data_IF_230374258106
#
_entry.id   IF_230374258106
#
_cell.length_a   1.000
_cell.length_b   1.000
_cell.length_c   1.000
_cell.angle_alpha   90.00
_cell.angle_beta   90.00
_cell.angle_gamma   90.00
#
_symmetry.space_group_name_H-M   'P 1'
#
loop_
_entity.id
_entity.type
_entity.pdbx_description
1 polymer ?
#
# COMPACT_ATOMS: atom_id res chain seq x y z
N UNK A 1 9.15 -4.80 12.59
CA UNK A 1 9.17 -4.82 10.93
C UNK A 1 7.76 -4.83 10.64
N UNK A 2 7.63 -4.33 9.10
CA UNK A 2 6.22 -4.54 8.22
C UNK A 2 6.45 -5.72 8.08
N UNK A 3 4.96 -6.74 8.04
CA UNK A 3 4.43 -8.27 7.28
C UNK A 3 3.82 -7.98 5.98
N UNK A 4 4.97 -8.30 5.42
CA UNK A 4 4.56 -8.41 4.25
C UNK A 4 3.26 -9.64 3.61
N UNK A 5 2.46 -9.76 3.24
CA UNK A 5 1.42 -10.17 2.55
C UNK A 5 1.44 -10.12 0.74
N UNK A 6 1.33 -11.77 0.48
CA UNK A 6 0.61 -12.05 -0.69
C UNK A 6 -0.87 -11.55 -1.22
N UNK A 7 -1.32 -11.18 0.27
CA UNK A 7 -3.28 -11.34 -0.07
C UNK A 7 -3.58 -10.26 0.73
N UNK A 8 -4.33 -9.69 0.98
CA UNK A 8 -5.25 -9.19 1.86
C UNK A 8 -6.06 -9.57 2.85
N UNK A 9 -5.74 -9.59 4.29
CA UNK A 9 -6.09 -9.76 5.46
C UNK A 9 -8.08 -10.52 5.01
N UNK A 10 -8.46 -11.20 5.48
CA UNK A 10 -9.92 -11.58 5.29
C UNK A 10 -10.99 -10.71 5.49
N UNK A 11 -10.02 -10.12 7.30
CA UNK A 11 -11.43 -9.20 7.98
C UNK A 11 -11.33 -7.81 7.73
N UNK A 12 -10.70 -7.18 6.49
CA UNK A 12 -10.45 -6.12 6.23
C UNK A 12 -11.75 -4.71 6.49
N UNK A 13 -11.54 -3.66 7.24
CA UNK A 13 -12.29 -2.90 7.77
C UNK A 13 -12.19 -1.76 6.28
N UNK A 14 -13.56 -2.39 5.20
CA UNK A 14 -14.42 -1.74 4.07
C UNK A 14 -12.96 -1.68 2.89
N UNK A 15 -13.98 -1.60 1.71
CA UNK A 15 -13.29 -1.48 0.43
C UNK A 15 -12.65 -0.31 0.33
N UNK A 16 -11.34 -0.86 0.15
CA UNK A 16 -10.09 0.33 -0.45
C UNK A 16 -9.25 0.01 -1.57
N UNK A 17 -9.37 0.82 -2.80
CA UNK A 17 -8.75 1.30 -3.96
C UNK A 17 -7.34 2.37 -3.68
N UNK A 18 -5.97 1.90 -3.75
CA UNK A 18 -5.42 2.83 -3.61
C UNK A 18 -5.28 3.63 -5.12
N UNK A 19 -5.30 4.83 -5.36
CA UNK A 19 -5.15 5.45 -6.16
C UNK A 19 -3.69 5.58 -6.63
N UNK A 20 -3.51 5.35 -7.85
CA UNK A 20 -2.32 5.77 -8.60
C UNK A 20 -2.92 7.10 -8.80
N UNK A 21 -1.97 8.08 -8.65
CA UNK A 21 -2.00 9.68 -8.94
C UNK A 21 -1.78 9.98 -9.91
N UNK A 22 -2.70 10.14 -10.74
CA UNK A 22 -2.29 10.38 -12.41
C UNK A 22 -2.04 12.08 -12.12
N UNK A 23 -0.72 12.27 -13.22
CA UNK A 23 -0.44 13.75 -13.14
C UNK A 23 -1.28 14.09 -13.47
N UNK A 24 -1.65 15.78 -13.40
CA UNK A 24 -3.69 16.24 -13.65
C UNK A 24 -3.34 16.27 -15.63
N UNK A 25 -1.98 16.21 -15.72
CA UNK A 25 -2.18 16.83 -17.26
C UNK A 25 -2.00 15.58 -18.53
N UNK A 26 -1.57 14.57 -17.45
CA UNK A 26 -1.06 13.43 -18.96
C UNK A 26 -1.33 11.74 -17.91
N UNK A 27 -1.89 10.51 -19.00
CA UNK A 27 -1.78 9.64 -18.33
C UNK A 27 -0.83 8.81 -17.65
N UNK A 28 -0.80 7.59 -16.67
CA UNK A 28 0.34 6.85 -16.22
C UNK A 28 0.26 5.99 -17.50
N UNK A 29 1.25 5.67 -18.03
CA UNK A 29 1.68 4.10 -18.97
C UNK A 29 2.65 3.79 -18.19
N UNK A 30 2.31 2.69 -18.22
CA UNK A 30 3.29 1.56 -17.56
C UNK A 30 3.10 0.12 -17.93
N UNK A 31 4.48 -0.39 -17.69
CA UNK A 31 4.61 -2.46 -18.22
C UNK A 31 4.34 -2.61 -16.66
N UNK A 32 3.54 -3.66 -16.29
CA UNK A 32 3.39 -4.47 -15.32
C UNK A 32 4.15 -5.63 -15.66
N UNK A 33 5.32 -5.66 -14.71
CA UNK A 33 6.56 -6.39 -14.82
C UNK A 33 6.05 -7.51 -14.25
N UNK A 34 5.33 -7.94 -12.91
CA UNK A 34 5.07 -8.83 -12.01
C UNK A 34 3.30 -8.83 -11.94
N UNK A 35 2.47 -9.40 -11.95
CA UNK A 35 1.10 -9.96 -11.37
C UNK A 35 1.15 -10.23 -10.27
N UNK A 36 2.21 -9.97 -9.29
CA UNK A 36 2.18 -10.83 -8.12
C UNK A 36 1.80 -9.45 -7.17
N UNK A 37 1.13 -9.44 -6.53
CA UNK A 37 0.64 -8.82 -5.53
C UNK A 37 1.60 -8.48 -4.23
N UNK A 38 2.24 -7.80 -3.36
CA UNK A 38 2.99 -7.39 -2.31
C UNK A 38 1.65 -6.22 -1.43
N UNK A 39 1.37 -6.80 -0.22
CA UNK A 39 1.00 -5.57 0.56
C UNK A 39 1.38 -5.77 2.15
N UNK A 40 0.57 -4.85 2.98
CA UNK A 40 1.21 -4.76 4.26
C UNK A 40 -0.04 -3.88 4.70
N UNK A 41 -0.47 -4.27 6.25
CA UNK A 41 -1.13 -3.26 6.70
C UNK A 41 -0.54 -1.77 7.10
N UNK A 42 -1.13 -0.79 7.37
CA UNK A 42 -0.88 0.26 7.26
C UNK A 42 -1.66 1.32 8.43
N UNK A 43 -0.73 2.34 8.89
CA UNK A 43 -2.20 3.09 9.72
C UNK A 43 -1.64 4.23 8.90
N UNK A 44 -2.70 5.39 8.82
CA UNK A 44 -3.12 7.04 8.46
C UNK A 44 -2.40 7.67 10.03
N UNK A 45 -1.71 7.78 10.20
CA UNK A 45 -0.95 8.71 11.48
C UNK A 45 -0.35 9.65 10.62
N UNK A 46 -0.49 11.02 11.67
CA UNK A 46 1.00 12.37 11.38
C UNK A 46 0.93 13.14 10.01
N UNK A 47 -0.84 12.67 9.49
CA UNK A 47 -0.64 13.04 7.56
C UNK A 47 0.03 12.37 7.04
N UNK A 48 0.55 10.71 6.64
CA UNK A 48 1.12 9.80 6.68
C UNK A 48 0.46 9.02 6.72
N UNK A 49 0.99 7.95 5.54
CA UNK A 49 0.44 6.52 5.59
C UNK A 49 2.00 5.49 5.93
N UNK A 50 1.95 4.89 6.90
CA UNK A 50 2.73 4.23 8.03
C UNK A 50 2.53 2.54 8.18
N UNK A 51 3.72 1.76 7.13
CA UNK A 51 3.43 0.40 7.43
C UNK A 51 3.34 0.37 8.67
N UNK A 52 2.46 -0.69 9.37
CA UNK A 52 2.10 -1.66 10.83
C UNK A 52 3.30 -2.38 10.68
N UNK A 53 4.08 -2.26 12.18
CA UNK A 53 4.90 -3.18 12.78
C UNK A 53 4.52 -4.60 13.52
N UNK A 54 2.96 -5.30 13.38
CA UNK A 54 2.56 -5.71 14.18
C UNK A 54 1.77 -5.68 15.45
N UNK A 55 0.52 -6.03 15.80
CA UNK A 55 -0.48 -5.45 16.88
C UNK A 55 0.08 -5.65 18.18
N UNK A 56 1.51 -6.34 18.48
CA UNK A 56 2.17 -5.94 19.92
C UNK A 56 3.33 -5.42 20.08
N UNK A 57 3.84 -4.81 18.57
CA UNK A 57 5.23 -3.28 18.51
C UNK A 57 4.69 -2.99 17.33
N UNK A 58 3.39 -2.21 17.40
CA UNK A 58 2.93 -1.04 16.99
C UNK A 58 2.59 0.30 17.42
N UNK A 59 2.76 0.93 17.59
CA UNK A 59 2.58 2.47 18.84
C UNK A 59 0.99 2.87 17.70
N UNK A 60 0.95 2.76 16.57
CA UNK A 60 -0.35 3.02 15.85
C UNK A 60 -1.42 1.75 16.33
N UNK A 61 -1.27 0.80 16.28
CA UNK A 61 -2.00 -0.20 17.07
C UNK A 61 -2.51 0.33 18.47
N UNK A 62 -1.77 0.44 19.82
CA UNK A 62 -2.16 1.08 20.96
C UNK A 62 -2.82 2.05 21.01
N UNK A 63 -1.95 3.02 20.07
CA UNK A 63 -3.25 4.18 20.18
C UNK A 63 -4.79 4.24 19.53
N UNK A 64 -4.64 3.23 19.10
CA UNK A 64 -6.53 2.72 18.24
C UNK A 64 -6.19 3.69 17.02
N UNK A 65 -5.56 3.35 15.98
CA UNK A 65 -5.49 4.02 15.09
C UNK A 65 -5.97 2.97 13.81
N UNK A 66 -6.95 3.49 13.33
CA UNK A 66 -7.52 2.76 12.15
C UNK A 66 -6.26 1.60 11.74
N UNK A 67 -6.38 1.12 10.65
CA UNK A 67 -5.54 0.22 9.93
C UNK A 67 -6.33 -0.06 8.40
N UNK A 68 -5.62 -0.05 7.32
CA UNK A 68 -5.66 -0.43 6.17
C UNK A 68 -4.47 -1.60 5.20
N UNK A 69 -4.87 -2.44 4.24
CA UNK A 69 -4.27 -3.66 3.73
C UNK A 69 -3.68 -2.12 2.29
N UNK A 70 -2.39 -2.48 2.30
CA UNK A 70 -2.06 -1.53 0.92
C UNK A 70 -1.36 -2.51 -0.16
N UNK A 71 -1.42 -2.55 -0.91
CA UNK A 71 -0.79 -3.57 -2.49
C UNK A 71 -0.19 -2.54 -3.55
N UNK A 72 1.30 -3.31 -3.56
CA UNK A 72 1.88 -2.64 -4.42
C UNK A 72 1.88 -3.73 -5.46
N UNK A 73 1.99 -3.09 -6.68
CA UNK A 73 2.15 -4.14 -7.80
C UNK A 73 3.82 -3.18 -8.54
N UNK A 74 4.31 -4.39 -9.26
CA UNK A 74 6.06 -4.21 -9.33
C UNK A 74 5.57 -3.43 -11.01
N UNK A 75 6.12 -2.57 -11.53
CA UNK A 75 5.76 -1.93 -13.03
C UNK A 75 6.84 -1.01 -13.25
N UNK A 76 6.77 -0.79 -14.58
CA UNK A 76 8.05 0.14 -15.00
C UNK A 76 7.32 1.11 -16.08
N UNK A 77 7.69 2.64 -15.61
CA UNK A 77 7.30 3.66 -16.07
C UNK A 77 7.93 3.58 -17.75
N UNK A 78 6.87 4.08 -18.25
CA UNK A 78 7.30 3.79 -20.18
C UNK A 78 8.15 5.48 -20.00
N UNK A 79 7.92 6.48 -19.63
CA UNK A 79 8.71 7.52 -19.71
C UNK A 79 9.87 7.88 -18.90
N UNK A 80 10.10 7.51 -18.04
CA UNK A 80 11.43 7.30 -17.39
C UNK A 80 12.16 6.23 -17.48
N UNK A 81 11.51 4.92 -17.42
CA UNK A 81 11.94 3.60 -17.62
C UNK A 81 12.77 3.35 -15.90
N UNK A 82 11.45 3.69 -15.10
CA UNK A 82 12.02 3.46 -13.56
C UNK A 82 10.58 2.59 -13.32
N UNK A 83 11.34 2.09 -12.05
CA UNK A 83 10.39 1.11 -10.97
C UNK A 83 9.54 1.40 -10.07
#
# INVERSE_FOLDING_TARGET
MPKWQSAPPADQPGFSLRILRTPTNKPIVAYVTSTDVIGCITHFARNRTIPCEGQDNCTWCEEGFSWRWHGYLAALLTDTLEH
#
